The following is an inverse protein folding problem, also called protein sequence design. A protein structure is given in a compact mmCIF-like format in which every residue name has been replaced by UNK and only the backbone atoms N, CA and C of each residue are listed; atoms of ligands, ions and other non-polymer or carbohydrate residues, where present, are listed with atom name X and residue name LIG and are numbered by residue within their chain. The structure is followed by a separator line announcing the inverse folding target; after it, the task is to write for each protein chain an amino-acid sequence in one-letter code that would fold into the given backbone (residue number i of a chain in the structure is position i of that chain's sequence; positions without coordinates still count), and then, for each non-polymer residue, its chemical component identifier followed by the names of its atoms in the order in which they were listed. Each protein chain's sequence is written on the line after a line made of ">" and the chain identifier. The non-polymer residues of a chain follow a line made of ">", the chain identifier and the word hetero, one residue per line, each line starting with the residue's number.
data_IF_786155160373
#
_entry.id   IF_786155160373
#
_cell.length_a   1.000
_cell.length_b   1.000
_cell.length_c   1.000
_cell.angle_alpha   90.00
_cell.angle_beta   90.00
_cell.angle_gamma   90.00
#
_symmetry.space_group_name_H-M   'P 1'
#
loop_
_entity.id
_entity.type
_entity.pdbx_description
1 polymer ?
#
# COMPACT_ATOMS: atom_id res chain seq x y z
N UNK A 1 5.59 -3.49 -0.20
CA UNK A 1 4.89 -4.00 -1.97
C UNK A 1 5.63 -3.89 -2.93
N UNK A 2 6.24 -2.54 -3.00
CA UNK A 2 7.19 -2.32 -4.41
C UNK A 2 8.29 -3.22 -4.50
N UNK A 3 9.42 -3.85 -3.44
CA UNK A 3 9.79 -4.29 -2.77
C UNK A 3 9.97 -6.23 -2.77
N UNK A 4 8.30 -6.51 -3.20
CA UNK A 4 7.76 -8.11 -3.42
C UNK A 4 7.55 -8.51 -4.98
N UNK A 5 6.86 -6.92 -5.54
CA UNK A 5 6.33 -6.82 -6.78
C UNK A 5 8.26 -6.98 -7.78
N UNK A 6 9.24 -6.29 -7.30
CA UNK A 6 10.39 -6.51 -7.85
C UNK A 6 11.30 -8.16 -7.72
N UNK A 7 10.79 -8.52 -6.32
CA UNK A 7 11.49 -10.28 -6.80
C UNK A 7 10.56 -10.55 -7.45
N UNK A 8 9.38 -10.34 -7.25
CA UNK A 8 8.27 -11.62 -8.24
C UNK A 8 8.71 -11.19 -9.78
N UNK A 9 9.48 -10.24 -10.37
CA UNK A 9 9.86 -10.11 -11.21
C UNK A 9 10.83 -10.66 -11.89
N UNK A 10 11.90 -10.77 -10.84
CA UNK A 10 12.70 -11.76 -11.22
C UNK A 10 12.86 -13.31 -10.80
N UNK A 11 12.14 -13.48 -9.32
CA UNK A 11 11.69 -15.13 -9.63
C UNK A 11 10.27 -15.36 -9.09
N UNK A 12 9.48 -15.08 -10.73
CA UNK A 12 8.14 -15.46 -10.73
C UNK A 12 7.47 -16.24 -9.95
N UNK A 13 6.26 -16.50 -9.98
CA UNK A 13 5.32 -17.34 -9.14
C UNK A 13 5.12 -18.60 -9.76
N UNK A 14 4.90 -18.63 -11.39
CA UNK A 14 5.07 -19.62 -12.11
C UNK A 14 6.29 -20.26 -12.39
N UNK A 15 6.00 -21.52 -12.29
CA UNK A 15 6.91 -23.08 -12.80
C UNK A 15 7.03 -23.27 -14.13
N UNK A 16 8.18 -23.85 -14.36
CA UNK A 16 8.42 -24.04 -15.99
C UNK A 16 6.90 -25.09 -16.26
N UNK A 17 6.82 -25.68 -17.27
CA UNK A 17 6.51 -26.79 -17.68
C UNK A 17 6.64 -27.95 -17.20
N UNK A 18 7.87 -28.15 -17.11
CA UNK A 18 8.73 -29.33 -16.25
C UNK A 18 8.87 -29.34 -14.83
N UNK A 19 7.59 -28.16 -14.17
CA UNK A 19 7.59 -28.35 -12.64
C UNK A 19 8.81 -27.31 -11.95
N UNK A 20 9.64 -26.66 -12.71
CA UNK A 20 11.44 -26.13 -12.18
C UNK A 20 10.42 -24.82 -12.11
N UNK A 21 11.54 -24.44 -10.98
CA UNK A 21 11.46 -22.88 -10.67
C UNK A 21 11.73 -21.80 -11.92
N UNK A 22 11.56 -20.46 -12.39
CA UNK A 22 12.08 -19.58 -13.32
C UNK A 22 12.85 -18.48 -12.26
N UNK A 23 14.37 -18.47 -13.01
CA UNK A 23 14.98 -17.57 -11.98
C UNK A 23 15.07 -16.69 -13.71
N UNK A 24 14.83 -14.81 -13.94
CA UNK A 24 14.88 -13.92 -14.36
C UNK A 24 16.67 -13.48 -14.13
N UNK A 25 16.54 -13.09 -13.24
CA UNK A 25 17.81 -12.52 -12.52
C UNK A 25 18.45 -13.58 -11.41
N UNK A 26 20.01 -13.98 -12.11
CA UNK A 26 20.46 -15.29 -11.10
C UNK A 26 21.60 -13.84 -10.12
N UNK A 27 21.65 -12.85 -10.16
CA UNK A 27 23.01 -12.44 -9.36
C UNK A 27 22.36 -12.08 -7.97
N UNK A 28 21.71 -11.29 -7.61
CA UNK A 28 21.16 -10.50 -6.66
C UNK A 28 21.16 -10.94 -5.28
N UNK A 29 20.40 -12.35 -5.28
CA UNK A 29 20.56 -13.41 -4.14
C UNK A 29 21.84 -14.00 -3.82
N UNK A 30 22.70 -13.98 -4.77
CA UNK A 30 23.82 -13.95 -4.46
C UNK A 30 25.23 -13.52 -3.55
N UNK A 31 24.57 -12.35 -3.51
CA UNK A 31 25.35 -11.28 -3.17
C UNK A 31 25.42 -11.16 -1.55
N UNK A 32 24.42 -12.63 -0.77
CA UNK A 32 24.86 -12.73 0.74
C UNK A 32 25.27 -13.72 0.71
N UNK A 33 25.43 -15.01 0.16
CA UNK A 33 25.42 -15.98 0.21
C UNK A 33 27.08 -16.55 -1.02
N UNK A 34 28.00 -16.97 -0.58
CA UNK A 34 29.48 -17.54 -1.55
C UNK A 34 29.25 -18.94 -1.61
N UNK A 35 28.54 -19.46 -2.69
CA UNK A 35 28.25 -20.93 -2.84
C UNK A 35 29.10 -21.25 -4.00
N UNK A 36 29.37 -22.04 -4.63
CA UNK A 36 29.91 -22.73 -5.74
C UNK A 36 28.92 -23.05 -6.63
N UNK A 37 27.98 -23.94 -5.79
CA UNK A 37 26.26 -24.35 -6.28
C UNK A 37 25.72 -24.16 -5.72
N UNK A 38 24.05 -23.01 -6.35
CA UNK A 38 23.21 -23.02 -5.63
C UNK A 38 21.64 -23.96 -5.82
N UNK A 39 21.40 -24.73 -4.78
CA UNK A 39 19.81 -25.21 -4.76
C UNK A 39 18.89 -24.72 -4.75
N UNK A 40 18.03 -25.31 -5.26
CA UNK A 40 16.47 -24.32 -5.40
C UNK A 40 16.34 -23.28 -3.71
N UNK A 41 16.90 -24.32 -2.73
CA UNK A 41 16.69 -23.98 -1.52
C UNK A 41 17.37 -22.41 -1.45
N UNK A 42 18.85 -22.26 -1.27
CA UNK A 42 19.75 -21.65 -1.44
C UNK A 42 19.16 -20.09 -2.02
N UNK A 43 18.23 -20.50 -3.47
CA UNK A 43 18.05 -19.54 -4.08
C UNK A 43 17.21 -18.88 -3.56
N UNK A 44 15.97 -19.48 -2.95
CA UNK A 44 14.76 -19.02 -2.23
C UNK A 44 15.48 -18.64 -1.08
N UNK A 45 16.47 -19.16 -0.25
CA UNK A 45 16.77 -18.66 0.97
C UNK A 45 17.45 -17.14 0.90
N UNK A 46 18.13 -17.06 -0.39
CA UNK A 46 19.08 -15.59 -0.88
C UNK A 46 17.95 -14.33 -1.26
N UNK A 47 16.89 -14.85 -1.91
CA UNK A 47 16.07 -13.73 -2.16
C UNK A 47 14.89 -13.46 -0.73
N UNK A 48 14.87 -14.37 0.21
CA UNK A 48 14.30 -13.67 1.74
C UNK A 48 15.33 -13.25 2.50
N UNK A 49 16.54 -13.45 2.01
CA UNK A 49 17.13 -12.67 2.86
C UNK A 49 17.23 -11.01 2.09
N UNK A 50 17.15 -11.07 1.09
CA UNK A 50 17.20 -9.63 -0.07
C UNK A 50 16.02 -9.26 0.51
N UNK A 51 15.13 -9.89 1.09
CA UNK A 51 13.70 -8.63 1.69
C UNK A 51 13.99 -8.45 2.69
N UNK A 52 14.41 -8.90 3.96
CA UNK A 52 15.09 -8.70 4.96
C UNK A 52 15.85 -7.10 4.98
N UNK A 53 16.92 -7.49 4.13
CA UNK A 53 17.87 -6.63 3.85
C UNK A 53 17.55 -5.33 3.23
N UNK A 54 17.13 -5.18 2.05
CA UNK A 54 15.89 -4.22 1.67
C UNK A 54 14.93 -3.25 2.54
N UNK A 55 14.03 -4.24 3.25
CA UNK A 55 13.13 -3.69 4.01
C UNK A 55 13.56 -2.79 5.50
N UNK A 56 14.95 -4.05 6.14
CA UNK A 56 15.06 -3.36 7.47
C UNK A 56 16.31 -3.23 7.63
N UNK A 57 17.45 -3.33 6.75
CA UNK A 57 19.41 -3.40 6.29
C UNK A 57 19.22 -1.35 6.59
N UNK A 58 17.88 -0.91 5.91
CA UNK A 58 18.63 0.60 6.07
C UNK A 58 17.95 1.36 7.72
N UNK A 59 18.72 1.58 8.27
CA UNK A 59 18.30 2.46 9.56
C UNK A 59 16.98 3.43 9.42
N UNK A 60 17.41 4.45 8.48
CA UNK A 60 16.11 5.65 8.18
C UNK A 60 14.70 4.68 7.58
N UNK A 61 14.78 4.12 6.97
CA UNK A 61 13.17 3.13 6.51
C UNK A 61 12.95 2.00 7.54
N UNK A 62 14.11 1.96 8.45
CA UNK A 62 13.39 1.09 10.08
C UNK A 62 12.89 2.40 10.91
N UNK A 63 13.69 3.32 11.17
CA UNK A 63 12.91 4.23 11.99
C UNK A 63 11.64 4.86 11.19
N UNK A 64 11.22 5.64 10.08
CA UNK A 64 10.04 5.26 9.61
C UNK A 64 9.21 5.13 10.22
N UNK A 65 9.04 3.80 10.20
CA UNK A 65 7.92 2.65 10.58
C UNK A 65 8.22 1.79 11.21
N UNK A 66 8.78 1.96 12.46
CA UNK A 66 9.00 1.19 13.47
C UNK A 66 8.18 0.58 14.54
N UNK A 67 6.82 1.69 14.57
CA UNK A 67 5.88 0.84 15.11
C UNK A 67 4.66 -0.14 14.69
N UNK A 68 4.66 0.09 13.10
CA UNK A 68 3.50 -0.39 12.42
C UNK A 68 4.50 -1.46 11.20
N UNK A 69 5.92 -2.07 11.21
CA UNK A 69 6.17 -2.31 10.57
C UNK A 69 6.74 -3.62 10.79
N UNK A 70 6.83 -4.41 11.65
CA UNK A 70 7.32 -5.76 12.50
C UNK A 70 6.23 -6.66 12.00
N UNK A 71 5.35 -6.16 11.24
CA UNK A 71 4.17 -7.31 10.77
C UNK A 71 4.65 -8.08 9.17
N UNK A 72 4.98 -6.80 8.83
CA UNK A 72 6.15 -7.31 7.59
C UNK A 72 6.96 -8.73 7.24
N UNK A 73 7.37 -9.01 8.40
CA UNK A 73 8.32 -10.20 8.51
C UNK A 73 7.20 -11.33 8.53
N UNK A 74 5.98 -10.89 8.63
CA UNK A 74 4.56 -12.14 8.43
C UNK A 74 4.61 -12.11 6.86
N UNK A 75 4.73 -11.37 6.62
CA UNK A 75 4.74 -11.28 4.38
C UNK A 75 5.58 -11.86 4.22
N UNK A 76 7.12 -11.68 4.49
CA UNK A 76 8.15 -12.44 4.01
C UNK A 76 8.00 -13.83 4.56
N UNK A 77 7.49 -14.35 5.48
CA UNK A 77 7.44 -15.75 6.13
C UNK A 77 6.27 -16.68 5.26
N UNK A 78 5.13 -15.65 4.78
CA UNK A 78 3.95 -15.95 3.95
C UNK A 78 4.67 -16.09 2.25
N UNK A 79 5.58 -15.02 1.57
CA UNK A 79 6.02 -15.23 0.55
C UNK A 79 6.58 -16.93 0.43
N UNK A 80 7.76 -16.94 1.24
CA UNK A 80 8.70 -17.74 1.60
C UNK A 80 8.03 -19.32 1.39
N UNK A 81 7.07 -19.28 2.70
CA UNK A 81 6.31 -20.60 2.78
C UNK A 81 5.53 -20.58 1.61
N UNK A 82 5.30 -19.35 1.12
CA UNK A 82 4.73 -19.77 -0.94
C UNK A 82 5.44 -20.67 -1.69
N UNK A 83 6.67 -20.24 -1.52
CA UNK A 83 7.57 -20.42 -2.67
C UNK A 83 7.99 -21.74 -2.34
N UNK A 84 8.32 -22.32 -1.37
CA UNK A 84 8.79 -23.54 -0.56
C UNK A 84 8.24 -24.52 -0.99
N UNK A 85 6.11 -24.11 -0.80
CA UNK A 85 4.94 -24.99 -1.30
C UNK A 85 4.64 -25.20 -2.39
N UNK A 86 5.65 -24.23 -3.54
CA UNK A 86 5.48 -24.84 -4.73
C UNK A 86 6.01 -26.00 -5.20
N UNK A 87 7.03 -26.92 -4.94
CA UNK A 87 7.89 -27.81 -4.52
C UNK A 87 8.32 -28.44 -3.44
N UNK A 88 7.46 -29.67 -2.80
CA UNK A 88 7.05 -30.15 -1.60
C UNK A 88 8.20 -31.44 -1.22
N UNK A 89 8.91 -31.95 -2.64
CA UNK A 89 9.47 -32.68 -2.75
C UNK A 89 11.29 -32.22 -1.77
N UNK A 90 11.75 -31.24 -1.45
CA UNK A 90 12.26 -30.70 -0.43
C UNK A 90 11.86 -31.47 0.94
N UNK A 91 11.18 -32.08 1.26
CA UNK A 91 10.63 -32.33 2.64
C UNK A 91 10.44 -31.83 3.73
N UNK A 92 10.61 -30.42 3.16
CA UNK A 92 10.28 -29.44 4.47
C UNK A 92 9.27 -29.07 4.59
N UNK A 93 8.06 -29.08 5.84
CA UNK A 93 6.68 -29.50 5.74
C UNK A 93 6.23 -27.92 6.89
N UNK A 94 7.20 -27.75 7.52
CA UNK A 94 6.94 -26.05 8.68
C UNK A 94 8.07 -25.83 8.36
N UNK A 95 7.48 -24.60 8.95
CA UNK A 95 8.58 -22.75 8.77
C UNK A 95 9.39 -23.14 9.92
N UNK A 96 9.51 -23.97 10.85
CA UNK A 96 10.57 -24.14 11.86
C UNK A 96 11.92 -25.11 10.86
N UNK A 97 11.38 -25.82 10.46
CA UNK A 97 12.22 -26.89 9.81
C UNK A 97 13.37 -25.90 8.74
N UNK A 98 12.55 -25.33 8.05
CA UNK A 98 13.37 -24.66 7.27
C UNK A 98 14.51 -23.23 8.16
N UNK A 99 13.58 -22.33 9.36
CA UNK A 99 14.31 -21.55 9.74
C UNK A 99 15.79 -22.07 10.66
N UNK A 100 15.92 -23.56 10.93
CA UNK A 100 16.39 -23.98 11.84
C UNK A 100 17.70 -24.40 11.10
N UNK A 101 17.50 -24.92 9.94
CA UNK A 101 18.55 -25.41 8.68
C UNK A 101 19.58 -23.86 8.18
N UNK A 102 18.43 -22.71 7.51
CA UNK A 102 18.92 -22.10 6.82
C UNK A 102 18.64 -20.60 7.34
N UNK A 103 18.10 -20.48 8.70
CA UNK A 103 18.35 -18.80 8.81
C UNK A 103 18.73 -18.57 10.70
N UNK A 104 18.58 -19.34 11.32
CA UNK A 104 18.92 -19.16 12.62
C UNK A 104 20.37 -18.71 13.06
N UNK A 105 21.02 -19.51 12.42
CA UNK A 105 22.57 -19.56 13.15
C UNK A 105 23.18 -19.28 11.58
N UNK A 106 23.00 -18.42 10.97
CA UNK A 106 23.73 -17.74 9.58
C UNK A 106 24.15 -16.36 10.04
N UNK A 107 25.39 -16.12 9.71
CA UNK A 107 25.22 -15.00 9.96
C UNK A 107 24.58 -13.48 8.82
N UNK A 108 24.57 -13.70 8.36
CA UNK A 108 24.06 -12.76 7.41
C UNK A 108 22.43 -12.49 7.90
N UNK A 109 21.79 -13.53 8.85
CA UNK A 109 19.95 -13.25 9.52
C UNK A 109 20.54 -12.42 10.84
N UNK A 110 21.71 -12.86 11.36
CA UNK A 110 22.60 -12.13 12.84
C UNK A 110 23.14 -10.53 12.42
N UNK A 111 23.07 -10.06 11.32
CA UNK A 111 23.45 -8.81 10.97
C UNK A 111 22.51 -7.98 12.55
N UNK A 112 23.30 -6.87 12.65
CA UNK A 112 22.60 -6.05 13.38
C UNK A 112 21.92 -4.99 12.42
N UNK A 113 20.50 -4.66 13.49
CA UNK A 113 19.98 -3.41 12.78
C UNK A 113 19.75 -2.64 13.44
N UNK A 114 20.55 -1.30 13.19
CA UNK A 114 20.30 0.38 14.08
C UNK A 114 19.11 0.65 13.73
N UNK A 115 18.00 0.01 15.21
CA UNK A 115 16.87 0.61 15.20
C UNK A 115 16.79 1.55 16.61
N UNK A 116 17.54 1.81 16.98
CA UNK A 116 17.61 2.52 18.35
C UNK A 116 16.78 1.54 19.48
N UNK A 117 17.29 0.28 19.25
CA UNK A 117 17.68 -0.36 20.71
C UNK A 117 16.48 -2.14 20.93
N UNK A 118 15.41 -1.86 19.76
CA UNK A 118 14.39 -2.92 20.03
C UNK A 118 14.67 -3.99 19.64
N UNK A 119 15.05 -3.81 18.48
CA UNK A 119 15.16 -5.33 17.64
C UNK A 119 17.11 -5.25 17.22
N UNK A 120 17.37 -6.40 17.32
CA UNK A 120 18.87 -6.60 17.54
C UNK A 120 19.53 -7.01 16.13
N UNK A 121 18.90 -7.49 15.43
CA UNK A 121 18.88 -8.71 14.00
C UNK A 121 17.29 -8.70 13.45
N UNK A 122 17.59 -9.74 12.03
CA UNK A 122 16.48 -9.61 11.13
C UNK A 122 16.24 -11.55 11.72
N UNK A 123 17.09 -12.00 12.79
CA UNK A 123 16.64 -13.69 13.43
C UNK A 123 15.97 -12.97 14.78
N UNK A 124 15.93 -12.27 15.25
CA UNK A 124 15.36 -11.69 16.22
C UNK A 124 14.00 -11.13 16.20
N UNK A 125 13.85 -10.37 14.90
CA UNK A 125 12.41 -10.20 14.41
C UNK A 125 11.42 -11.22 14.15
N UNK A 126 12.22 -12.07 13.07
CA UNK A 126 11.68 -13.80 12.89
C UNK A 126 11.25 -14.67 14.25
N UNK A 127 11.92 -14.09 15.22
CA UNK A 127 11.08 -14.77 17.01
C UNK A 127 10.68 -14.15 17.46
N UNK A 128 10.24 -13.18 16.90
CA UNK A 128 8.98 -11.88 17.85
C UNK A 128 8.01 -13.00 16.89
N UNK A 129 8.16 -13.63 15.91
CA UNK A 129 7.07 -14.31 15.11
C UNK A 129 6.53 -15.87 15.31
N UNK A 130 7.57 -16.25 16.46
CA UNK A 130 7.38 -17.21 16.80
C UNK A 130 6.36 -18.34 16.64
N UNK A 131 4.74 -17.56 16.70
CA UNK A 131 3.77 -17.87 16.81
C UNK A 131 3.38 -19.07 14.79
N UNK A 132 4.09 -18.52 14.17
CA UNK A 132 4.45 -19.21 13.05
C UNK A 132 5.07 -20.30 12.36
N UNK A 133 6.02 -20.61 13.61
CA UNK A 133 7.48 -21.49 13.40
C UNK A 133 6.93 -22.70 13.48
N UNK A 134 5.59 -23.10 14.20
CA UNK A 134 4.94 -24.50 14.59
C UNK A 134 4.12 -24.52 13.27
N UNK A 135 3.62 -23.91 12.34
CA UNK A 135 2.80 -23.87 11.74
C UNK A 135 3.14 -24.64 10.32
N UNK A 136 2.30 -25.04 8.94
CA UNK A 136 2.65 -25.91 8.01
C UNK A 136 2.70 -24.75 7.05
N UNK A 137 3.89 -25.11 5.91
CA UNK A 137 4.45 -24.27 5.04
C UNK A 137 2.98 -24.10 4.40
N UNK A 138 2.49 -25.05 3.93
CA UNK A 138 1.23 -25.60 3.02
C UNK A 138 -0.04 -24.36 3.61
N UNK A 139 -0.05 -24.63 4.65
CA UNK A 139 -1.52 -23.52 5.35
C UNK A 139 -0.64 -22.09 5.48
N UNK A 140 -0.18 -22.05 6.05
CA UNK A 140 0.74 -20.49 5.24
C UNK A 140 0.70 -19.69 4.25
N UNK A 141 1.02 -20.56 3.00
CA UNK A 141 1.15 -20.63 1.75
C UNK A 141 -0.14 -20.02 1.30
N UNK A 142 -1.32 -20.86 1.82
CA UNK A 142 -2.79 -20.32 1.18
C UNK A 142 -3.01 -18.66 1.51
N UNK A 143 -2.26 -18.29 2.28
CA UNK A 143 -2.58 -16.30 2.45
C UNK A 143 -1.72 -15.31 1.72
N UNK A 144 -0.62 -16.17 0.22
CA UNK A 144 0.09 -15.55 -0.75
C UNK A 144 -0.95 -14.59 -1.05
N UNK A 145 -1.74 -15.00 -1.97
CA UNK A 145 -2.94 -14.83 -2.74
C UNK A 145 -3.23 -13.73 -2.17
N UNK A 146 -4.14 -13.43 -1.09
CA UNK A 146 -4.74 -12.72 -0.79
C UNK A 146 -3.33 -11.40 -0.20
N UNK A 147 -2.63 -11.46 0.59
CA UNK A 147 -1.31 -10.87 0.47
C UNK A 147 -1.13 -9.80 -1.03
N UNK A 148 -0.52 -11.13 -2.01
CA UNK A 148 -0.09 -10.67 -3.52
C UNK A 148 -1.44 -9.77 -3.58
N UNK A 149 -2.69 -9.62 -3.99
CA UNK A 149 -3.73 -8.85 -4.10
C UNK A 149 -3.61 -7.33 -3.39
N UNK A 150 -3.73 -7.81 -2.23
CA UNK A 150 -3.31 -6.78 -1.52
C UNK A 150 -2.20 -5.97 -1.68
N UNK A 151 -0.98 -6.13 -1.73
CA UNK A 151 0.17 -5.71 -2.67
C UNK A 151 0.00 -4.81 -3.51
N UNK A 152 -0.97 -5.31 -4.78
CA UNK A 152 -1.16 -4.78 -5.92
C UNK A 152 -1.91 -3.81 -5.97
N UNK A 153 -2.71 -3.84 -4.80
CA UNK A 153 -3.85 -2.38 -4.58
C UNK A 153 -2.81 -1.45 -3.87
N UNK A 154 -1.52 -1.88 -3.35
CA UNK A 154 -0.85 -0.87 -2.88
C UNK A 154 0.71 -0.50 -3.54
N UNK A 155 0.36 -0.41 -4.80
CA UNK A 155 1.12 -0.05 -5.88
C UNK A 155 1.07 0.90 -6.22
N UNK A 156 2.02 1.94 -6.08
CA UNK A 156 2.06 3.10 -6.86
C UNK A 156 1.72 3.98 -5.71
N UNK A 157 1.41 3.27 -4.32
CA UNK A 157 0.49 4.04 -3.03
C UNK A 157 1.41 5.07 -2.56
N UNK A 158 1.46 5.94 -2.18
CA UNK A 158 2.27 7.33 -1.44
C UNK A 158 1.25 7.68 -0.26
N UNK A 159 1.93 7.39 0.91
CA UNK A 159 1.21 8.06 2.01
C UNK A 159 0.70 9.49 2.18
N UNK A 160 1.88 10.23 1.51
CA UNK A 160 1.44 11.71 1.56
C UNK A 160 0.67 12.00 0.68
N UNK A 161 0.49 11.66 -0.43
CA UNK A 161 -0.32 11.45 -1.71
C UNK A 161 -0.99 10.18 -2.19
N UNK A 162 -1.79 10.10 -1.71
CA UNK A 162 -2.42 8.91 -1.93
C UNK A 162 -2.79 8.41 -3.55
N UNK A 163 -2.36 7.76 -4.12
CA UNK A 163 -3.52 7.38 -5.30
C UNK A 163 -3.93 5.82 -5.52
N UNK A 164 -5.45 6.15 -5.41
CA UNK A 164 -6.55 4.99 -5.16
C UNK A 164 -6.96 4.34 -6.21
N UNK A 165 -6.15 4.70 -7.49
CA UNK A 165 -7.27 4.07 -8.61
C UNK A 165 -6.84 2.66 -8.74
N UNK A 166 -5.35 1.77 -8.23
CA UNK A 166 -5.41 0.55 -7.81
C UNK A 166 -5.88 -0.33 -6.64
N UNK A 167 -6.46 0.33 -5.21
CA UNK A 167 -6.86 0.27 -4.63
C UNK A 167 -8.45 -0.37 -5.19
N UNK A 168 -9.41 0.85 -5.98
CA UNK A 168 -10.62 0.97 -6.61
C UNK A 168 -10.16 -0.21 -7.65
N UNK A 169 -9.42 -0.52 -8.37
CA UNK A 169 -9.21 -1.55 -9.30
C UNK A 169 -9.83 -2.88 -8.67
N UNK A 170 -8.49 -2.91 -7.45
CA UNK A 170 -8.65 -3.97 -7.04
C UNK A 170 -8.90 -4.67 -5.27
N UNK A 171 -9.67 -3.77 -5.19
CA UNK A 171 -10.48 -3.90 -3.79
C UNK A 171 -11.59 -5.14 -3.65
N UNK A 172 -12.38 -5.52 -5.08
CA UNK A 172 -12.96 -6.84 -5.44
C UNK A 172 -12.63 -7.90 -5.23
N UNK A 173 -11.01 -7.79 -6.01
CA UNK A 173 -10.29 -8.86 -5.95
C UNK A 173 -9.58 -9.48 -4.56
N UNK A 174 -9.18 -8.82 -3.77
CA UNK A 174 -8.91 -9.17 -2.19
C UNK A 174 -9.75 -9.35 -1.47
N UNK A 175 -11.06 -8.64 -1.69
CA UNK A 175 -12.02 -9.28 -0.78
C UNK A 175 -12.56 -10.80 -0.93
N UNK A 176 -12.75 -11.06 -2.54
CA UNK A 176 -12.83 -12.31 -2.94
C UNK A 176 -12.12 -13.48 -2.58
N UNK A 177 -10.43 -12.92 -2.48
CA UNK A 177 -9.49 -14.15 -2.18
C UNK A 177 -9.40 -13.71 -0.91
N UNK A 178 -9.72 -13.11 0.05
CA UNK A 178 -9.47 -13.18 1.69
C UNK A 178 -11.12 -13.73 2.20
N UNK A 179 -11.87 -13.37 1.91
CA UNK A 179 -13.58 -14.29 2.16
C UNK A 179 -12.86 -15.80 1.45
N UNK A 180 -12.53 -16.19 0.55
CA UNK A 180 -12.01 -17.68 0.19
C UNK A 180 -11.18 -18.71 1.48
N UNK A 181 -10.87 -17.68 1.59
CA UNK A 181 -9.42 -18.20 2.27
C UNK A 181 -9.68 -18.16 3.95
N UNK A 182 -10.77 -17.02 4.41
CA UNK A 182 -11.80 -17.82 5.49
C UNK A 182 -12.63 -18.76 5.79
N UNK A 183 -12.92 -19.10 4.79
CA UNK A 183 -13.63 -20.68 4.32
C UNK A 183 -13.05 -21.57 4.53
N UNK A 184 -11.42 -21.39 4.52
CA UNK A 184 -10.77 -23.12 4.28
C UNK A 184 -10.98 -23.22 6.00
N UNK A 185 -11.55 -24.34 6.21
CA UNK A 185 -11.14 -25.23 7.53
C UNK A 185 -10.22 -25.70 8.14
N UNK A 186 -8.95 -25.74 7.66
CA UNK A 186 -7.56 -26.16 8.00
C UNK A 186 -7.04 -24.93 8.33
N UNK A 187 -7.30 -23.94 8.48
CA UNK A 187 -6.57 -22.66 8.52
C UNK A 187 -7.68 -21.38 9.57
N UNK A 188 -8.43 -21.99 9.57
CA UNK A 188 -9.87 -21.68 10.85
C UNK A 188 -9.67 -21.99 11.60
N UNK A 189 -8.86 -22.47 12.58
CA UNK A 189 -8.61 -23.55 13.66
C UNK A 189 -7.94 -22.78 14.79
N UNK A 190 -6.70 -22.48 14.53
CA UNK A 190 -6.11 -21.77 15.53
C UNK A 190 -5.27 -20.26 15.83
N UNK A 191 -5.05 -19.90 16.96
CA UNK A 191 -4.88 -18.38 17.22
C UNK A 191 -3.65 -17.84 16.21
N UNK A 192 -2.70 -18.09 16.19
CA UNK A 192 -1.49 -18.41 15.26
C UNK A 192 -2.33 -18.21 13.60
N UNK A 193 -3.54 -18.73 12.93
CA UNK A 193 -3.60 -18.21 11.77
C UNK A 193 -4.44 -17.04 11.66
N UNK A 194 -5.38 -16.96 12.76
CA UNK A 194 -5.94 -15.33 13.48
C UNK A 194 -4.95 -13.90 13.42
N UNK A 195 -3.67 -14.34 13.80
CA UNK A 195 -3.05 -13.23 13.58
C UNK A 195 -2.70 -12.92 12.62
N UNK A 196 -2.29 -13.82 11.31
CA UNK A 196 -1.80 -13.56 9.60
C UNK A 196 -3.06 -12.85 9.28
N UNK A 197 -4.36 -13.68 9.41
CA UNK A 197 -5.81 -13.14 9.08
C UNK A 197 -6.05 -10.93 9.89
N UNK A 198 -5.59 -11.29 10.93
CA UNK A 198 -6.09 -10.06 11.48
C UNK A 198 -4.79 -9.03 10.81
N UNK A 199 -3.75 -9.16 10.80
CA UNK A 199 -2.40 -8.55 10.22
C UNK A 199 -2.73 -8.19 8.64
N UNK A 200 -3.49 -9.11 7.75
CA UNK A 200 -4.04 -8.67 6.49
C UNK A 200 -4.93 -7.85 6.51
N UNK A 201 -6.26 -7.85 7.42
CA UNK A 201 -7.27 -7.58 7.37
C UNK A 201 -6.62 -5.91 7.51
N UNK A 202 -6.16 -5.63 8.72
CA UNK A 202 -5.91 -4.23 9.21
C UNK A 202 -5.07 -3.88 8.46
N UNK A 203 -4.06 -3.78 7.59
CA UNK A 203 -3.91 -3.49 6.55
C UNK A 203 -4.56 -3.19 5.43
N UNK A 204 -5.46 -3.44 4.98
CA UNK A 204 -6.64 -3.57 3.91
C UNK A 204 -7.37 -2.67 4.48
N UNK A 205 -7.55 -2.52 5.66
CA UNK A 205 -8.56 -1.59 6.62
C UNK A 205 -8.42 -0.10 6.62
N UNK A 206 -6.64 -0.05 6.67
CA UNK A 206 -5.92 1.41 6.52
C UNK A 206 -5.71 1.73 5.29
N UNK A 207 -5.49 0.99 4.46
CA UNK A 207 -5.52 1.34 2.93
C UNK A 207 -6.80 1.96 2.18
N UNK A 208 -8.09 1.10 2.90
CA UNK A 208 -9.78 1.22 2.53
C UNK A 208 -9.59 2.92 3.17
N UNK A 209 -9.18 2.82 4.39
CA UNK A 209 -9.73 4.06 5.28
C UNK A 209 -9.04 5.67 4.71
N UNK A 210 -7.31 5.38 4.20
CA UNK A 210 -6.53 6.29 3.33
C UNK A 210 -7.40 6.86 2.18
N UNK A 211 -7.76 6.11 1.28
CA UNK A 211 -8.57 6.30 0.31
C UNK A 211 -9.61 6.69 0.14
N UNK A 212 -10.71 6.16 0.91
CA UNK A 212 -11.99 6.70 1.44
C UNK A 212 -11.94 8.54 1.71
N UNK A 213 -10.72 8.80 3.26
CA UNK A 213 -10.94 9.87 3.08
C UNK A 213 -10.18 11.06 2.26
N UNK A 214 -8.95 10.83 1.05
CA UNK A 214 -8.67 10.65 -0.12
C UNK A 214 -9.67 11.53 -0.52
N UNK A 215 -10.40 10.76 -1.02
CA UNK A 215 -11.53 10.64 -2.31
C UNK A 215 -13.00 11.66 -1.75
N UNK A 216 -13.22 12.08 0.10
CA UNK A 216 -13.93 12.82 0.15
C UNK A 216 -13.32 14.28 0.11
N UNK A 217 -12.22 14.11 0.26
CA UNK A 217 -11.72 15.81 0.24
C UNK A 217 -11.12 15.79 -1.01
N UNK A 218 -11.37 15.53 -2.30
CA UNK A 218 -11.35 15.44 -3.69
C UNK A 218 -12.99 16.03 -4.16
N UNK A 219 -13.71 15.31 -3.83
CA UNK A 219 -15.10 15.88 -3.74
C UNK A 219 -15.41 17.06 -3.18
N UNK A 220 -15.10 17.21 -1.86
CA UNK A 220 -15.56 18.24 -1.00
C UNK A 220 -14.88 20.04 -1.94
N UNK A 221 -13.73 19.19 -2.53
CA UNK A 221 -12.26 20.29 -2.90
C UNK A 221 -13.65 20.78 -4.48
N UNK A 222 -14.11 20.04 -5.28
CA UNK A 222 -14.61 19.91 -6.39
C UNK A 222 -16.37 20.65 -6.30
N UNK A 223 -16.77 20.42 -5.18
CA UNK A 223 -18.39 21.05 -4.62
C UNK A 223 -17.83 22.37 -4.36
N UNK A 224 -16.73 22.95 -3.50
CA UNK A 224 -16.21 24.18 -3.45
C UNK A 224 -15.73 24.89 -4.60
N UNK A 225 -14.83 24.59 -5.09
CA UNK A 225 -15.19 25.17 -6.61
C UNK A 225 -16.06 25.93 -7.46
N UNK A 226 -17.58 24.41 -7.73
CA UNK A 226 -18.43 24.81 -7.98
C UNK A 226 -19.13 25.60 -7.80
N UNK A 227 -19.35 25.75 -6.42
CA UNK A 227 -20.10 26.75 -5.81
C UNK A 227 -19.79 28.32 -6.25
N UNK A 228 -18.68 28.00 -6.02
CA UNK A 228 -17.96 29.92 -6.43
C UNK A 228 -18.37 29.97 -7.85
N UNK A 229 -18.67 29.17 -8.66
CA UNK A 229 -18.46 29.42 -9.97
C UNK A 229 -20.35 29.83 -10.40
N UNK A 230 -20.94 29.12 -9.08
CA UNK A 230 -22.09 29.59 -9.57
C UNK A 230 -22.41 30.94 -8.49
N UNK A 231 -21.85 31.03 -7.44
CA UNK A 231 -22.62 32.44 -6.62
C UNK A 231 -22.04 33.30 -7.55
N UNK A 232 -20.79 33.66 -7.98
CA UNK A 232 -20.00 34.78 -8.60
C UNK A 232 -21.19 35.69 -9.48
N UNK A 233 -21.70 34.84 -10.63
CA UNK A 233 -22.61 35.68 -12.13
C UNK A 233 -23.32 36.12 -10.84
N UNK A 234 -24.32 35.30 -9.85
CA UNK A 234 -25.53 35.55 -8.86
C UNK A 234 -25.37 37.26 -8.67
N UNK A 235 -24.16 36.92 -7.69
CA UNK A 235 -23.47 38.46 -7.35
C UNK A 235 -23.13 39.74 -8.09
N UNK A 236 -22.77 39.24 -9.59
CA UNK A 236 -22.58 39.90 -10.05
C UNK A 236 -23.66 40.66 -10.75
N UNK A 237 -24.86 39.80 -11.26
CA UNK A 237 -26.12 39.85 -11.93
C UNK A 237 -26.66 40.85 -10.82
N UNK A 238 -26.92 40.77 -9.63
CA UNK A 238 -27.78 41.59 -8.65
C UNK A 238 -27.07 42.44 -8.35
N UNK A 239 -25.64 43.13 -7.81
CA UNK A 239 -25.02 44.35 -8.47
C UNK A 239 -24.92 45.16 -9.84
N UNK A 240 -25.15 44.33 -10.68
CA UNK A 240 -25.24 45.22 -12.24
C UNK A 240 -26.44 45.36 -12.19
N UNK A 241 -28.19 44.96 -11.62
CA UNK A 241 -28.89 45.40 -11.69
C UNK A 241 -29.46 46.61 -11.12
N UNK A 242 -28.75 46.09 -9.66
CA UNK A 242 -28.67 47.29 -8.83
C UNK A 242 -27.81 48.57 -8.92
N UNK A 243 -26.77 48.55 -9.61
CA UNK A 243 -25.75 49.98 -10.67
C UNK A 243 -26.76 50.56 -11.52
N UNK A 244 -27.37 49.59 -12.38
CA UNK A 244 -28.06 50.02 -13.94
C UNK A 244 -29.57 50.77 -13.31
N UNK A 245 -30.30 50.71 -12.64
CA UNK A 245 -30.86 51.23 -11.78
C UNK A 245 -30.71 52.84 -11.18
N UNK A 246 -29.34 52.59 -10.31
CA UNK A 246 -28.54 53.91 -10.36
C UNK A 246 -28.22 54.69 -11.28
N UNK A 247 -27.58 54.10 -12.17
CA UNK A 247 -27.24 54.90 -13.11
C UNK A 247 -28.86 55.70 -13.68
N UNK A 248 -29.55 54.85 -14.48
CA UNK A 248 -31.13 55.46 -14.82
C UNK A 248 -31.81 56.55 -13.95
N UNK A 249 -31.16 56.48 -12.56
CA UNK A 249 -31.76 57.55 -11.67
C UNK A 249 -31.27 58.91 -12.09
N UNK A 250 -30.27 58.71 -11.83
CA UNK A 250 -28.84 59.58 -12.26
C UNK A 250 -29.23 60.50 -13.59
N UNK A 251 -29.73 59.82 -14.47
CA UNK A 251 -29.97 59.88 -15.59
C UNK A 251 -30.71 60.95 -15.83
N UNK A 252 -32.17 60.76 -15.29
CA UNK A 252 -33.17 61.24 -15.18
C UNK A 252 -33.20 62.74 -14.41
N UNK A 253 -32.54 62.35 -13.35
CA UNK A 253 -32.06 63.26 -12.82
C UNK A 253 -31.25 64.76 -13.32
N UNK A 254 -30.96 64.50 -14.32
CA UNK A 254 -30.33 65.15 -15.17
C UNK A 254 -30.80 65.64 -16.20
N UNK A 255 -31.76 65.00 -17.16
CA UNK A 255 -32.58 65.47 -17.89
C UNK A 255 -33.43 66.38 -16.99
N UNK A 256 -34.28 65.92 -16.47
CA UNK A 256 -34.81 66.86 -15.59
C UNK A 256 -34.34 68.30 -15.25
N UNK A 257 -32.76 68.24 -15.12
CA UNK A 257 -32.24 69.71 -14.86
C UNK A 257 -31.64 70.66 -15.82
N UNK A 258 -31.78 69.86 -16.95
CA UNK A 258 -31.53 70.41 -18.04
C UNK A 258 -32.56 71.05 -18.91
N UNK A 259 -33.84 70.33 -18.48
CA UNK A 259 -35.51 70.80 -18.80
C UNK A 259 -35.77 72.30 -18.45
N UNK A 260 -35.49 72.41 -17.06
CA UNK A 260 -35.82 73.35 -16.14
C UNK A 260 -34.91 74.60 -16.41
N UNK A 261 -33.74 74.02 -16.31
CA UNK A 261 -32.81 75.35 -17.12
C UNK A 261 -32.96 75.93 -18.48
N UNK A 262 -33.62 75.19 -19.33
CA UNK A 262 -33.76 75.85 -20.76
C UNK A 262 -35.06 75.80 -20.38
N UNK A 263 -36.27 76.23 -19.75
CA UNK A 263 -37.48 76.92 -19.49
C UNK A 263 -36.94 78.31 -18.91
N UNK A 264 -35.88 78.26 -17.62
CA UNK A 264 -35.50 79.28 -17.35
C UNK A 264 -35.15 80.33 -18.26
N UNK A 265 -34.36 80.05 -19.12
CA UNK A 265 -33.90 80.53 -20.70
C UNK A 265 -34.80 81.09 -21.44
N UNK A 266 -35.84 80.77 -21.43
CA UNK A 266 -36.87 81.44 -22.62
C UNK A 266 -37.94 82.45 -22.21
N UNK A 267 -37.72 82.25 -20.33
CA UNK A 267 -38.61 83.43 -19.72
C UNK A 267 -37.73 85.00 -19.76
N UNK A 268 -37.05 84.76 -20.22
CA UNK A 268 -35.89 86.00 -20.24
C UNK A 268 -35.38 86.04 -21.02
#
# INVERSE_FOLDING_TARGET
>A
CGMFLAVREWFPDTLTNDGNYKFKDNNQYKQYFNKETYTDIDIINGWCLLLFNAIFGNSLSFKKYANSNINVVVYILVWLSYKLNQKTDNGITKLMDFYTVHMQNVNEYQKSIDDGGAYNSYDDLINKKNYLMNMNIKDISKFYDAFKSLCEMYTEFDEDNPKCEKYLEGDNDFVKKYDKLKKDSDINKDDSYSQIFSILSNDYDNLKNKCNIFSSLLTYSLISIAFIFVAIPIFFGISYKYSLFGFRKRAQKQYLREKIKNIKKMIH
#
